data_IF_017022161197
#
_entry.id   IF_017022161197
#
_cell.length_a   1.000
_cell.length_b   1.000
_cell.length_c   1.000
_cell.angle_alpha   90.00
_cell.angle_beta   90.00
_cell.angle_gamma   90.00
#
_symmetry.space_group_name_H-M   'P 1'
#
loop_
_entity.id
_entity.type
_entity.pdbx_description
1 polymer ?
#
# COMPACT_ATOMS: atom_id res chain seq x y z
N UNK A 1 11.65 -23.13 -3.74
CA UNK A 1 11.25 -24.48 -3.27
C UNK A 1 10.68 -23.22 -1.56
N UNK A 2 9.54 -23.42 -1.20
CA UNK A 2 8.83 -22.87 -0.41
C UNK A 2 9.17 -23.32 1.41
N UNK A 3 9.71 -22.01 1.97
CA UNK A 3 11.13 -22.84 3.05
C UNK A 3 9.69 -22.78 4.39
N UNK A 4 8.40 -22.12 4.11
CA UNK A 4 7.20 -22.81 5.08
C UNK A 4 6.94 -24.46 4.58
N UNK A 5 6.38 -24.62 3.61
CA UNK A 5 6.28 -25.88 3.04
C UNK A 5 7.52 -26.85 3.92
N UNK A 6 8.67 -26.34 3.60
CA UNK A 6 9.73 -27.64 3.97
C UNK A 6 9.59 -27.48 6.15
N UNK A 7 9.24 -26.47 6.16
CA UNK A 7 9.60 -26.64 7.65
C UNK A 7 8.17 -27.43 8.07
N UNK A 8 7.35 -27.25 7.65
CA UNK A 8 5.89 -28.02 8.31
C UNK A 8 5.87 -29.12 8.01
N UNK A 9 6.58 -29.40 6.67
CA UNK A 9 6.73 -31.33 6.95
C UNK A 9 7.76 -31.46 7.36
N UNK A 10 8.66 -30.96 8.09
CA UNK A 10 9.73 -31.07 9.19
C UNK A 10 8.99 -31.48 10.73
N UNK A 11 8.22 -30.57 11.01
CA UNK A 11 7.29 -30.68 12.07
C UNK A 11 6.42 -31.57 12.24
N UNK A 12 5.82 -32.01 11.10
CA UNK A 12 4.82 -32.82 10.95
C UNK A 12 5.39 -34.12 11.20
N UNK A 13 6.80 -34.69 11.71
CA UNK A 13 7.61 -35.61 12.19
C UNK A 13 6.87 -35.98 13.60
N UNK A 14 6.83 -34.83 14.15
CA UNK A 14 6.54 -34.62 15.88
C UNK A 14 5.14 -35.10 15.95
N UNK A 15 4.21 -35.02 15.27
CA UNK A 15 2.96 -35.72 15.31
C UNK A 15 2.75 -37.03 15.13
N UNK A 16 1.95 -37.50 15.98
CA UNK A 16 1.18 -38.88 15.82
C UNK A 16 0.24 -38.94 14.20
N UNK A 17 0.55 -40.09 13.73
CA UNK A 17 0.06 -40.20 12.12
C UNK A 17 -1.52 -39.85 12.21
N UNK A 18 -2.08 -40.38 13.47
CA UNK A 18 -3.08 -40.17 13.31
C UNK A 18 -4.31 -38.27 12.93
N UNK A 19 -2.70 -38.38 13.83
CA UNK A 19 -3.01 -36.46 13.64
C UNK A 19 -2.51 -35.29 12.67
N UNK A 20 -1.62 -36.22 12.27
CA UNK A 20 -0.73 -35.64 11.01
C UNK A 20 -1.39 -34.60 9.94
N UNK A 21 -2.27 -34.86 9.70
CA UNK A 21 -3.51 -34.40 8.26
C UNK A 21 -3.97 -33.59 9.04
N UNK A 22 -4.52 -33.12 9.91
CA UNK A 22 -5.17 -31.97 11.06
C UNK A 22 -4.52 -31.23 11.33
N UNK A 23 -3.00 -31.39 12.00
CA UNK A 23 -1.97 -30.85 12.50
C UNK A 23 -1.45 -29.86 10.96
N UNK A 24 -0.77 -30.38 9.79
CA UNK A 24 -0.69 -30.18 8.44
C UNK A 24 -1.81 -28.83 7.83
N UNK A 25 -2.87 -29.33 8.19
CA UNK A 25 -3.85 -28.17 7.57
C UNK A 25 -4.10 -26.98 8.08
N UNK A 26 -4.08 -27.34 9.85
CA UNK A 26 -3.68 -25.85 10.78
C UNK A 26 -2.55 -25.03 10.23
N UNK A 27 -1.80 -26.27 9.83
CA UNK A 27 0.11 -25.49 10.08
C UNK A 27 0.18 -24.81 8.44
N UNK A 28 -0.55 -25.03 7.48
CA UNK A 28 -0.65 -24.25 6.07
C UNK A 28 -1.70 -23.36 6.27
N UNK A 29 -2.91 -24.03 7.00
CA UNK A 29 -4.06 -22.25 7.24
C UNK A 29 -3.12 -21.40 7.81
N UNK A 30 -2.50 -21.31 8.74
CA UNK A 30 -1.88 -20.53 9.38
C UNK A 30 -0.56 -19.34 8.53
N UNK A 31 -0.03 -19.76 7.57
CA UNK A 31 0.71 -19.48 6.54
C UNK A 31 0.00 -18.70 5.90
N UNK A 32 -1.64 -18.23 5.77
CA UNK A 32 -2.19 -17.58 5.27
C UNK A 32 -2.21 -15.92 5.91
N UNK A 33 -2.63 -16.46 7.31
CA UNK A 33 -2.36 -15.21 8.39
C UNK A 33 -0.95 -14.42 8.30
N UNK A 34 -0.08 -15.14 7.34
CA UNK A 34 1.61 -14.39 6.93
C UNK A 34 1.08 -13.22 5.87
N UNK A 35 0.68 -14.31 5.00
CA UNK A 35 0.10 -13.76 3.79
C UNK A 35 -0.75 -12.64 3.65
N UNK A 36 -1.74 -12.86 3.91
CA UNK A 36 -2.60 -11.59 4.63
C UNK A 36 -1.71 -10.68 5.11
N UNK A 37 -1.31 -10.55 6.01
CA UNK A 37 -0.48 -9.36 7.07
C UNK A 37 0.06 -8.80 5.61
N UNK A 38 0.68 -9.15 4.49
CA UNK A 38 1.76 -8.32 3.40
C UNK A 38 1.06 -8.68 1.91
N UNK A 39 0.09 -8.99 1.94
CA UNK A 39 -1.04 -8.95 0.98
C UNK A 39 -0.16 -9.83 -0.59
N UNK A 40 1.15 -10.87 0.00
CA UNK A 40 1.81 -11.41 -1.14
C UNK A 40 1.84 -12.99 -0.95
N UNK A 41 1.86 -14.04 -1.72
CA UNK A 41 2.41 -15.00 -1.41
C UNK A 41 3.41 -15.11 -0.84
N UNK A 42 3.90 -15.79 0.52
CA UNK A 42 5.11 -15.84 0.74
C UNK A 42 6.74 -16.30 0.27
N UNK A 43 6.35 -16.97 -0.97
CA UNK A 43 7.22 -17.51 -1.77
C UNK A 43 8.31 -15.99 -2.05
N UNK A 44 6.96 -14.57 -2.68
CA UNK A 44 7.90 -13.73 -2.69
C UNK A 44 8.37 -12.91 -1.60
N UNK A 45 8.17 -13.21 -0.63
CA UNK A 45 9.00 -12.58 0.42
C UNK A 45 10.27 -12.32 0.87
N UNK A 46 10.81 -11.63 1.35
CA UNK A 46 12.29 -11.87 1.63
C UNK A 46 12.16 -12.65 3.02
N UNK A 47 13.05 -13.63 3.67
CA UNK A 47 12.48 -14.24 4.72
C UNK A 47 13.84 -13.87 5.45
N UNK A 48 14.66 -13.07 5.83
CA UNK A 48 15.99 -12.13 5.79
C UNK A 48 15.08 -11.06 6.37
N UNK A 49 14.17 -10.46 5.37
CA UNK A 49 14.04 -8.89 6.34
C UNK A 49 12.68 -9.41 6.47
N UNK A 50 11.78 -9.99 6.13
CA UNK A 50 10.52 -10.26 6.84
C UNK A 50 9.81 -9.49 7.94
N UNK A 51 10.85 -9.71 9.08
CA UNK A 51 10.54 -9.07 10.40
C UNK A 51 11.03 -7.17 10.59
N UNK A 52 11.93 -6.76 9.18
CA UNK A 52 12.69 -5.87 9.30
C UNK A 52 11.97 -4.49 9.56
N UNK A 53 10.82 -3.98 10.16
CA UNK A 53 10.05 -2.66 10.39
C UNK A 53 10.23 -3.04 11.92
N UNK A 54 10.11 -1.52 12.69
CA UNK A 54 9.53 -1.38 13.82
C UNK A 54 8.15 -1.24 14.34
N UNK A 55 7.78 -2.10 15.62
CA UNK A 55 6.69 -1.92 16.14
C UNK A 55 6.66 -1.29 17.08
N UNK A 56 5.42 -0.57 17.08
CA UNK A 56 5.06 0.41 17.83
C UNK A 56 4.58 -0.20 19.51
N UNK A 57 5.16 -0.35 20.50
CA UNK A 57 4.88 -0.83 21.90
C UNK A 57 3.35 -0.06 22.32
N UNK A 58 2.77 -1.30 23.24
CA UNK A 58 1.29 -1.41 23.29
C UNK A 58 0.44 -1.62 22.43
N UNK A 59 -1.23 -1.61 22.72
CA UNK A 59 -2.20 -2.53 21.99
C UNK A 59 -2.78 -2.15 20.63
N UNK A 60 -3.25 -2.87 19.78
CA UNK A 60 -3.41 -2.36 18.71
C UNK A 60 -5.21 -2.27 18.97
N UNK A 61 -5.73 -0.77 18.76
CA UNK A 61 -6.96 -0.69 18.39
C UNK A 61 -7.65 0.01 17.54
N UNK A 62 -8.98 -0.65 17.35
CA UNK A 62 -9.66 -0.25 16.32
C UNK A 62 -10.66 1.11 16.29
N UNK A 63 -10.38 1.58 15.68
CA UNK A 63 -10.87 3.17 16.23
C UNK A 63 -12.60 3.05 15.49
N UNK A 64 -13.51 2.83 16.12
CA UNK A 64 -14.69 2.78 16.10
C UNK A 64 -15.85 3.74 15.06
N UNK A 65 -15.05 4.71 14.86
CA UNK A 65 -15.83 5.55 14.17
C UNK A 65 -15.47 5.72 12.76
N UNK A 66 -14.47 4.44 12.60
CA UNK A 66 -13.68 4.71 11.32
C UNK A 66 -12.34 5.34 11.59
N UNK A 67 -11.58 5.05 10.31
CA UNK A 67 -10.20 5.72 10.37
C UNK A 67 -10.47 7.23 10.03
N UNK A 68 -11.55 7.21 9.27
CA UNK A 68 -11.84 8.48 8.20
C UNK A 68 -11.77 9.71 9.82
N UNK A 69 -12.57 9.56 10.26
CA UNK A 69 -12.57 10.31 11.85
C UNK A 69 -11.06 11.01 12.26
N UNK A 70 -9.77 10.19 12.04
CA UNK A 70 -8.53 11.04 12.33
C UNK A 70 -8.19 11.96 10.79
N UNK A 71 -8.26 11.58 10.16
CA UNK A 71 -7.95 12.58 8.65
C UNK A 71 -8.75 13.66 8.57
N UNK A 72 -9.90 13.90 8.92
CA UNK A 72 -10.94 14.84 8.24
C UNK A 72 -10.73 15.75 9.01
N UNK A 73 -10.19 16.22 10.82
CA UNK A 73 -9.78 17.50 11.53
C UNK A 73 -8.16 17.81 10.51
N UNK A 74 -7.59 16.94 10.38
CA UNK A 74 -6.01 17.31 9.33
C UNK A 74 -6.42 18.15 8.32
N UNK A 75 -7.39 17.49 7.33
CA UNK A 75 -7.51 18.10 6.22
C UNK A 75 -8.14 19.55 6.29
N UNK A 76 -8.77 19.58 7.30
CA UNK A 76 -9.56 20.47 7.73
C UNK A 76 -8.55 21.67 7.98
N UNK A 77 -7.73 21.53 8.44
CA UNK A 77 -6.49 22.42 8.41
C UNK A 77 -5.60 23.04 7.45
N UNK A 78 -6.09 22.55 6.38
CA UNK A 78 -5.06 23.28 5.22
C UNK A 78 -6.38 23.83 4.47
N UNK A 79 -6.29 24.62 3.53
CA UNK A 79 -6.97 25.58 2.88
C UNK A 79 -7.80 25.09 1.59
N UNK A 80 -9.25 25.36 1.51
CA UNK A 80 -9.81 24.46 0.56
C UNK A 80 -9.49 24.68 -0.56
N UNK A 81 -9.10 25.61 -1.01
CA UNK A 81 -8.26 25.96 -2.50
C UNK A 81 -7.15 25.33 -2.69
N UNK A 82 -6.39 24.95 -1.52
CA UNK A 82 -5.41 23.79 -1.85
C UNK A 82 -5.08 22.85 -2.47
N UNK A 83 -6.74 22.25 -1.82
CA UNK A 83 -7.12 20.91 -2.42
C UNK A 83 -7.35 20.69 -3.47
N UNK A 84 -6.81 20.09 -4.95
CA UNK A 84 -7.43 19.80 -6.03
C UNK A 84 -7.84 18.54 -6.10
N UNK A 85 -9.25 18.10 -6.06
CA UNK A 85 -9.95 16.80 -6.33
C UNK A 85 -10.11 16.54 -7.74
N UNK A 86 -9.70 15.41 -8.14
CA UNK A 86 -10.32 15.05 -9.88
C UNK A 86 -8.98 15.58 -10.36
N UNK A 87 -7.66 16.20 -10.25
CA UNK A 87 -6.70 16.01 -10.76
C UNK A 87 -5.68 14.86 -11.45
N UNK A 88 -6.31 14.19 -12.13
CA UNK A 88 -5.21 12.61 -12.74
C UNK A 88 -3.95 13.32 -12.93
N UNK A 89 -2.81 12.89 -12.31
CA UNK A 89 -1.39 13.53 -12.61
C UNK A 89 -0.94 12.54 -13.91
N UNK A 90 -0.54 13.26 -15.16
CA UNK A 90 0.13 12.59 -16.25
C UNK A 90 1.52 12.77 -16.17
N UNK A 91 1.84 13.72 -16.15
CA UNK A 91 3.47 14.16 -16.49
C UNK A 91 4.06 15.17 -15.27
N UNK A 92 5.39 14.46 -15.22
CA UNK A 92 5.78 15.47 -14.01
C UNK A 92 7.23 15.80 -14.73
N UNK A 93 7.43 16.92 -15.59
CA UNK A 93 8.63 17.40 -15.68
C UNK A 93 9.43 18.40 -15.12
N UNK A 94 10.83 18.28 -14.73
CA UNK A 94 11.88 18.49 -14.07
C UNK A 94 12.82 18.92 -14.74
N UNK A 95 13.93 19.67 -14.15
CA UNK A 95 15.03 19.97 -15.00
C UNK A 95 14.91 20.70 -16.01
N UNK A 96 15.57 20.53 -17.68
CA UNK A 96 16.03 21.05 -18.18
C UNK A 96 14.31 20.71 -19.11
N UNK A 97 13.34 19.79 -18.83
CA UNK A 97 12.03 19.72 -19.50
C UNK A 97 11.03 20.86 -18.82
N UNK A 98 11.25 20.95 -17.72
CA UNK A 98 10.88 22.29 -17.13
C UNK A 98 11.79 23.79 -16.58
N UNK A 99 10.92 24.15 -18.37
CA UNK A 99 11.31 25.28 -18.64
C UNK A 99 11.29 27.28 -18.15
N UNK A 100 10.47 27.38 -17.41
CA UNK A 100 9.85 28.37 -16.47
C UNK A 100 9.92 28.34 -15.11
N UNK A 101 9.64 27.08 -14.77
CA UNK A 101 9.85 26.18 -13.35
C UNK A 101 10.75 25.37 -13.00
N UNK A 102 10.96 24.80 -11.88
CA UNK A 102 11.94 23.81 -11.38
C UNK A 102 11.02 22.53 -11.64
N UNK A 103 9.62 22.67 -11.50
CA UNK A 103 8.66 21.47 -11.87
C UNK A 103 7.00 21.86 -12.33
N UNK A 104 7.14 21.02 -13.44
CA UNK A 104 5.49 21.63 -14.05
C UNK A 104 4.81 20.15 -14.00
N UNK A 105 3.85 19.85 -13.57
CA UNK A 105 2.59 19.04 -13.27
C UNK A 105 1.85 18.95 -14.34
N UNK A 106 1.63 18.36 -15.20
CA UNK A 106 -0.02 18.46 -16.49
C UNK A 106 -0.60 17.11 -15.91
N UNK A 107 -1.66 17.16 -15.47
CA UNK A 107 -3.13 16.16 -15.59
C UNK A 107 -3.75 16.04 -16.95
N UNK A 108 -3.94 14.94 -17.32
CA UNK A 108 -5.33 13.89 -17.77
C UNK A 108 -6.33 15.60 -18.51
N UNK A 109 -6.44 16.40 -17.71
CA UNK A 109 -7.06 17.29 -18.08
C UNK A 109 -7.21 18.40 -18.39
N UNK A 110 -5.75 18.33 -19.27
CA UNK A 110 -5.15 19.50 -19.40
C UNK A 110 -4.69 20.55 -18.72
N UNK A 111 -5.08 20.30 -17.41
CA UNK A 111 -4.59 21.84 -16.37
C UNK A 111 -2.90 21.06 -15.85
N UNK A 112 -2.57 21.93 -16.04
CA UNK A 112 -0.72 22.42 -15.43
C UNK A 112 -0.11 23.25 -14.68
N UNK A 113 0.12 22.82 -13.23
CA UNK A 113 1.13 23.40 -12.06
C UNK A 113 2.28 23.84 -12.30
N UNK A 114 2.89 24.69 -11.84
CA UNK A 114 4.01 25.09 -11.43
C UNK A 114 4.32 25.21 -10.01
N UNK A 115 5.52 24.13 -9.96
CA UNK A 115 6.15 23.99 -8.85
C UNK A 115 7.60 24.37 -8.57
N UNK A 116 8.52 25.14 -7.80
CA UNK A 116 10.03 25.32 -7.03
C UNK A 116 10.07 23.71 -6.49
N UNK A 117 9.00 23.24 -6.04
CA UNK A 117 9.34 21.61 -5.56
C UNK A 117 8.11 20.46 -5.37
N UNK A 118 8.49 19.90 -5.83
CA UNK A 118 7.44 18.58 -5.76
C UNK A 118 7.46 17.30 -4.29
N UNK A 119 6.64 17.43 -3.97
CA UNK A 119 6.69 16.00 -3.04
C UNK A 119 5.69 15.13 -3.57
N UNK A 120 6.10 13.73 -4.48
CA UNK A 120 5.68 12.61 -4.85
C UNK A 120 4.90 11.74 -3.57
N UNK A 121 3.61 11.77 -3.06
CA UNK A 121 3.37 10.78 -2.22
C UNK A 121 2.25 9.52 -3.32
N UNK A 122 2.57 8.89 -4.55
CA UNK A 122 2.21 8.34 -5.17
C UNK A 122 2.33 6.61 -4.51
N UNK A 123 1.17 5.82 -4.66
CA UNK A 123 1.21 4.50 -3.42
C UNK A 123 2.48 3.78 -4.60
N UNK A 124 3.77 3.09 -4.24
CA UNK A 124 4.09 2.32 -4.68
C UNK A 124 3.52 1.48 -5.86
N UNK A 125 2.49 0.78 -5.88
CA UNK A 125 1.62 0.45 -6.83
C UNK A 125 1.77 1.07 -8.63
N UNK A 126 1.19 2.11 -8.16
CA UNK A 126 1.11 3.92 -8.92
C UNK A 126 2.32 3.75 -9.54
N UNK A 127 3.59 3.58 -8.95
CA UNK A 127 4.80 3.98 -9.34
C UNK A 127 5.71 3.25 -10.17
N UNK A 128 5.29 1.70 -10.36
CA UNK A 128 5.34 0.26 -10.49
C UNK A 128 4.72 0.38 -12.30
N UNK A 129 3.67 0.80 -12.22
CA UNK A 129 3.23 0.72 -13.51
C UNK A 129 3.55 2.45 -14.33
N UNK A 130 3.38 2.95 -13.65
CA UNK A 130 3.46 4.77 -14.45
C UNK A 130 4.93 5.31 -14.54
N UNK A 131 5.52 4.96 -13.88
CA UNK A 131 6.99 6.05 -13.36
C UNK A 131 7.69 6.15 -14.90
N UNK A 132 7.70 5.01 -15.62
CA UNK A 132 8.42 5.26 -16.88
C UNK A 132 8.19 6.18 -17.67
N UNK A 133 6.79 6.12 -17.80
CA UNK A 133 6.25 7.79 -18.52
C UNK A 133 5.51 8.96 -18.13
N UNK A 134 5.51 8.50 -16.45
CA UNK A 134 4.90 9.69 -15.96
C UNK A 134 6.56 10.42 -15.45
N UNK A 135 7.55 10.40 -15.38
CA UNK A 135 8.55 11.48 -15.12
C UNK A 135 9.67 11.51 -16.57
N UNK A 136 9.59 13.06 -16.51
CA UNK A 136 10.69 13.94 -17.53
C UNK A 136 11.73 15.07 -17.18
N UNK A 137 12.69 14.25 -17.20
CA UNK A 137 13.14 13.13 -17.53
C UNK A 137 13.23 11.66 -17.26
N UNK A 138 13.31 10.70 -17.07
CA UNK A 138 13.26 9.33 -16.59
C UNK A 138 13.81 9.17 -15.19
N UNK A 139 13.17 8.32 -14.32
CA UNK A 139 14.20 8.23 -13.15
C UNK A 139 15.40 7.89 -13.25
N UNK A 140 15.86 8.27 -12.41
CA UNK A 140 17.39 7.60 -12.50
C UNK A 140 17.63 5.96 -11.97
N UNK A 141 18.60 5.17 -12.23
CA UNK A 141 18.41 3.72 -12.52
C UNK A 141 18.41 3.17 -11.48
N UNK A 142 18.83 3.72 -10.16
CA UNK A 142 18.88 2.73 -8.50
C UNK A 142 17.42 3.04 -7.97
N UNK A 143 16.58 4.43 -8.51
CA UNK A 143 15.11 5.25 -8.37
C UNK A 143 14.18 3.78 -8.68
N UNK A 144 14.04 3.74 -10.44
CA UNK A 144 13.22 2.76 -11.48
C UNK A 144 13.96 1.25 -10.31
N UNK A 145 15.17 0.93 -10.36
CA UNK A 145 15.41 -0.52 -9.51
C UNK A 145 14.34 -0.47 -8.33
N UNK A 146 14.48 0.42 -6.85
CA UNK A 146 14.12 0.37 -6.27
C UNK A 146 12.43 0.08 -6.15
N UNK A 147 11.83 0.77 -7.44
CA UNK A 147 10.85 0.96 -7.48
C UNK A 147 10.18 -0.52 -7.90
N UNK A 148 11.21 -1.22 -8.73
CA UNK A 148 10.59 -2.97 -9.32
C UNK A 148 10.81 -4.06 -8.15
N UNK A 149 12.15 -3.29 -7.37
CA UNK A 149 12.39 -4.78 -6.50
C UNK A 149 11.41 -4.60 -4.91
N UNK A 150 11.10 -3.48 -4.48
CA UNK A 150 10.54 -3.49 -3.80
C UNK A 150 9.05 -3.99 -3.87
N UNK A 151 8.76 -4.90 -3.10
CA UNK A 151 7.41 -5.88 -3.25
C UNK A 151 5.75 -4.85 -3.04
N UNK A 152 5.14 -5.34 -3.50
CA UNK A 152 3.61 -4.20 -3.39
C UNK A 152 2.37 -4.95 -3.11
N UNK A 153 2.15 -5.58 -2.25
CA UNK A 153 0.94 -6.63 -1.99
C UNK A 153 -0.10 -5.79 -2.50
N UNK A 154 -1.51 -6.97 -2.48
CA UNK A 154 -2.73 -6.42 -2.35
C UNK A 154 -3.40 -7.41 -1.28
N UNK A 155 -3.98 -6.77 -0.76
CA UNK A 155 -5.19 -7.04 0.73
C UNK A 155 -6.49 -6.69 0.25
N UNK A 156 -7.70 -7.68 0.19
CA UNK A 156 -9.36 -7.34 -0.16
C UNK A 156 -9.49 -7.80 1.23
N UNK A 157 -10.42 -6.42 1.63
CA UNK A 157 -11.72 -6.91 2.54
C UNK A 157 -13.06 -7.36 2.08
N UNK A 158 -13.50 -7.95 2.52
CA UNK A 158 -14.92 -8.57 2.41
C UNK A 158 -15.55 -8.74 3.67
N UNK A 159 -16.53 -7.66 3.47
CA UNK A 159 -17.80 -7.64 4.51
C UNK A 159 -18.88 -8.42 4.34
N UNK A 160 -19.58 -9.13 5.00
CA UNK A 160 -21.01 -10.14 5.27
C UNK A 160 -21.62 -9.55 6.02
N UNK A 161 -23.00 -9.10 5.74
CA UNK A 161 -23.82 -8.64 6.61
C UNK A 161 -24.74 -9.51 6.33
N UNK A 162 -25.58 -9.94 7.66
CA UNK A 162 -26.45 -11.04 8.17
C UNK A 162 -27.55 -10.46 9.15
N UNK A 163 -28.75 -10.89 8.89
CA UNK A 163 -30.11 -10.23 9.21
C UNK A 163 -31.00 -11.19 9.82
N UNK A 164 -31.35 -12.13 10.62
CA UNK A 164 -30.64 -12.16 11.50
C UNK A 164 -28.89 -12.82 10.92
N UNK A 165 -28.00 -12.60 12.29
CA UNK A 165 -27.01 -13.39 12.56
C UNK A 165 -27.02 -15.20 12.44
N UNK A 166 -26.38 -15.90 12.00
CA UNK A 166 -26.22 -17.25 12.49
C UNK A 166 -25.24 -17.85 13.23
N UNK A 167 -24.35 -17.08 13.43
CA UNK A 167 -23.27 -17.04 14.56
C UNK A 167 -23.45 -16.71 15.70
N UNK A 168 -22.59 -17.28 16.90
CA UNK A 168 -22.57 -16.71 18.33
C UNK A 168 -21.48 -15.54 18.45
N UNK A 169 -22.36 -14.42 18.75
CA UNK A 169 -21.02 -13.38 19.02
C UNK A 169 -20.23 -13.38 20.23
N UNK A 170 -18.99 -13.13 20.11
CA UNK A 170 -18.16 -13.15 20.91
C UNK A 170 -16.98 -14.60 20.87
N UNK A 171 -17.61 -15.40 20.11
CA UNK A 171 -16.59 -16.43 19.97
C UNK A 171 -15.18 -16.49 19.68
N UNK A 172 -15.06 -15.40 18.88
CA UNK A 172 -13.82 -15.13 17.98
C UNK A 172 -13.70 -15.81 16.44
N UNK A 173 -12.45 -15.28 16.24
CA UNK A 173 -12.79 -15.36 14.65
C UNK A 173 -12.72 -16.87 14.23
N UNK A 174 -13.84 -17.36 13.10
CA UNK A 174 -13.94 -18.46 12.78
C UNK A 174 -12.69 -18.82 11.46
N UNK A 175 -12.00 -19.90 12.57
CA UNK A 175 -10.63 -20.83 11.06
C UNK A 175 -11.30 -21.35 10.50
N UNK A 176 -10.67 -21.67 9.44
CA UNK A 176 -10.78 -22.55 8.20
C UNK A 176 -9.52 -23.11 8.02
N UNK A 177 -9.53 -25.00 8.07
CA UNK A 177 -8.41 -26.16 7.97
C UNK A 177 -8.38 -25.96 6.71
N UNK A 178 -7.55 -25.36 6.04
CA UNK A 178 -7.49 -26.35 4.75
C UNK A 178 -6.56 -26.89 4.18
N UNK A 179 -7.09 -27.59 3.12
CA UNK A 179 -6.37 -28.89 3.06
C UNK A 179 -5.26 -28.48 1.67
N UNK A 180 -4.46 -28.98 1.71
CA UNK A 180 -2.80 -28.88 0.78
C UNK A 180 -3.79 -28.69 -0.87
N UNK A 181 -4.52 -29.46 -1.07
CA UNK A 181 -5.42 -29.97 -2.49
C UNK A 181 -5.97 -28.26 -2.58
N UNK A 182 -6.98 -27.50 -1.51
CA UNK A 182 -7.13 -26.34 -1.76
C UNK A 182 -6.71 -25.34 -1.45
N UNK A 183 -5.41 -24.99 -1.17
CA UNK A 183 -4.39 -24.42 -0.91
C UNK A 183 -3.75 -24.22 -2.26
N UNK A 184 -3.82 -25.39 -3.09
CA UNK A 184 -3.01 -25.67 -4.15
C UNK A 184 -3.46 -24.94 -5.73
N UNK A 185 -5.23 -24.66 -4.96
CA UNK A 185 -5.85 -23.90 -6.16
C UNK A 185 -6.02 -22.38 -6.05
N UNK A 186 -5.49 -21.86 -6.59
CA UNK A 186 -5.18 -20.68 -6.79
C UNK A 186 -6.80 -19.78 -7.81
N UNK A 187 -7.43 -20.25 -8.48
CA UNK A 187 -8.57 -20.14 -9.11
C UNK A 187 -9.95 -19.90 -8.06
N UNK A 188 -9.46 -20.89 -6.80
CA UNK A 188 -10.59 -20.14 -5.48
C UNK A 188 -9.97 -19.39 -5.01
N UNK A 189 -10.78 -18.26 -5.11
CA UNK A 189 -10.30 -17.07 -4.06
C UNK A 189 -10.50 -17.44 -2.69
N UNK A 190 -11.42 -18.36 -1.90
CA UNK A 190 -11.84 -18.51 -0.78
C UNK A 190 -10.71 -19.14 0.13
N UNK A 191 -9.58 -20.17 -0.15
CA UNK A 191 -8.52 -20.51 0.04
C UNK A 191 -7.42 -19.87 0.61
N UNK A 192 -7.27 -18.33 -0.07
CA UNK A 192 -6.67 -17.36 0.19
C UNK A 192 -7.01 -16.65 2.10
N UNK A 193 -8.45 -16.91 2.48
CA UNK A 193 -8.56 -16.59 3.71
C UNK A 193 -8.06 -17.09 4.89
N UNK A 194 -7.52 -16.16 5.50
CA UNK A 194 -7.55 -16.86 7.15
C UNK A 194 -8.49 -17.16 8.02
N UNK A 195 -9.35 -15.76 8.04
CA UNK A 195 -10.44 -16.75 8.95
C UNK A 195 -11.49 -15.71 8.55
N UNK A 196 -12.89 -15.87 9.43
CA UNK A 196 -13.87 -15.09 9.64
C UNK A 196 -14.00 -14.18 10.54
N UNK A 197 -13.94 -12.99 10.99
CA UNK A 197 -14.16 -12.32 12.31
C UNK A 197 -15.43 -11.23 12.22
N UNK A 198 -15.90 -11.25 13.58
CA UNK A 198 -17.06 -10.06 13.75
C UNK A 198 -16.50 -8.68 13.38
N UNK A 199 -16.64 -8.14 12.85
CA UNK A 199 -16.34 -6.33 12.23
C UNK A 199 -16.52 -6.16 14.18
N UNK A 200 -15.70 -5.21 14.80
CA UNK A 200 -15.69 -4.63 15.71
C UNK A 200 -16.71 -3.64 16.10
N UNK A 201 -17.23 -3.25 16.66
CA UNK A 201 -18.47 -2.50 16.81
C UNK A 201 -19.54 -2.92 16.13
N UNK A 202 -19.94 -4.03 15.09
CA UNK A 202 -20.94 -4.83 14.63
C UNK A 202 -21.67 -5.93 15.12
N UNK A 203 -22.83 -6.41 15.21
CA UNK A 203 -23.14 -7.56 15.51
C UNK A 203 -23.80 -8.61 14.80
N UNK A 204 -23.75 -7.62 13.27
CA UNK A 204 -24.09 -8.50 12.38
C UNK A 204 -23.26 -8.34 11.13
N UNK A 205 -22.14 -7.90 10.90
CA UNK A 205 -21.37 -8.34 10.03
C UNK A 205 -19.88 -9.40 10.31
N UNK A 206 -19.52 -9.94 9.48
CA UNK A 206 -18.39 -10.64 9.13
C UNK A 206 -17.61 -10.47 8.15
N UNK A 207 -16.20 -9.78 8.89
CA UNK A 207 -15.17 -9.92 7.74
C UNK A 207 -14.16 -11.06 7.33
N UNK A 208 -13.67 -10.54 6.18
CA UNK A 208 -12.63 -11.66 5.63
C UNK A 208 -11.56 -11.07 5.20
N UNK A 209 -10.50 -11.35 5.43
CA UNK A 209 -9.17 -11.01 4.18
C UNK A 209 -8.82 -11.92 3.45
N UNK A 210 -8.18 -11.29 2.38
CA UNK A 210 -7.78 -12.32 1.65
C UNK A 210 -6.65 -11.39 0.88
N UNK A 211 -5.73 -12.01 0.65
CA UNK A 211 -4.62 -11.59 -0.11
C UNK A 211 -4.07 -12.01 -1.17
N UNK A 212 -2.86 -11.28 -1.97
CA UNK A 212 -2.30 -11.86 -2.59
C UNK A 212 -3.08 -12.21 -4.29
N UNK A 213 -2.62 -13.51 -4.99
CA UNK A 213 -3.34 -13.94 -6.61
C UNK A 213 -4.97 -14.38 -5.92
N UNK A 214 -4.95 -14.29 -4.55
CA UNK A 214 -6.84 -14.60 -4.24
C UNK A 214 -7.01 -13.67 -3.91
N UNK A 215 -6.59 -12.35 -3.64
CA UNK A 215 -7.35 -10.95 -3.79
C UNK A 215 -7.57 -10.42 -5.17
N UNK A 216 -6.87 -10.85 -5.86
CA UNK A 216 -7.00 -10.40 -7.45
C UNK A 216 -7.70 -11.18 -7.89
N UNK A 217 -8.06 -12.32 -7.72
CA UNK A 217 -9.18 -13.23 -7.84
C UNK A 217 -10.90 -12.62 -7.85
N UNK A 218 -10.92 -12.53 -5.97
CA UNK A 218 -11.71 -12.05 -5.80
C UNK A 218 -12.48 -10.91 -5.97
N UNK A 219 -11.28 -9.63 -6.45
CA UNK A 219 -11.73 -8.60 -6.63
C UNK A 219 -12.07 -8.15 -8.31
N UNK A 220 -12.57 -9.25 -8.96
CA UNK A 220 -12.97 -9.79 -10.43
C UNK A 220 -14.26 -10.25 -10.00
N UNK A 221 -14.74 -10.51 -9.34
CA UNK A 221 -16.01 -11.66 -8.86
C UNK A 221 -17.29 -10.75 -8.75
N UNK A 222 -18.34 -10.61 -8.56
CA UNK A 222 -19.55 -10.21 -8.57
C UNK A 222 -19.92 -10.34 -7.35
N UNK A 223 -20.46 -9.64 -6.75
CA UNK A 223 -20.82 -9.61 -4.76
C UNK A 223 -21.79 -11.01 -4.32
N UNK A 224 -22.71 -11.80 -5.78
CA UNK A 224 -23.36 -12.59 -5.88
C UNK A 224 -22.72 -13.51 -5.56
N UNK A 225 -21.41 -13.89 -6.48
CA UNK A 225 -21.03 -14.81 -6.16
C UNK A 225 -19.85 -15.30 -5.39
N UNK A 226 -19.47 -14.28 -4.55
CA UNK A 226 -18.98 -14.26 -3.30
C UNK A 226 -19.45 -14.45 -2.28
N UNK A 227 -21.21 -14.46 -2.53
CA UNK A 227 -21.97 -14.80 -1.24
C UNK A 227 -22.29 -16.05 -1.40
N UNK A 228 -22.14 -16.68 -2.74
CA UNK A 228 -22.75 -17.83 -3.16
C UNK A 228 -21.76 -18.75 -2.32
N UNK A 229 -20.26 -18.86 -3.11
CA UNK A 229 -19.60 -19.28 -2.59
C UNK A 229 -18.98 -19.54 -1.17
N UNK A 230 -18.70 -18.34 -0.13
CA UNK A 230 -18.77 -18.55 1.18
C UNK A 230 -19.83 -19.22 2.12
N UNK A 231 -21.12 -18.84 1.35
CA UNK A 231 -22.41 -19.79 1.82
C UNK A 231 -22.05 -21.29 1.61
N UNK A 232 -21.81 -21.89 0.58
CA UNK A 232 -21.53 -23.18 0.30
C UNK A 232 -20.20 -23.52 0.90
N UNK A 233 -19.48 -23.02 1.38
CA UNK A 233 -18.05 -23.53 1.61
C UNK A 233 -18.30 -23.29 3.68
N UNK A 234 -19.57 -22.48 3.82
CA UNK A 234 -19.70 -22.18 5.40
C UNK A 234 -20.60 -23.67 5.63
N UNK A 235 -22.10 -24.11 4.36
CA UNK A 235 -22.40 -24.97 4.40
C UNK A 235 -21.83 -26.50 4.91
N UNK A 236 -20.91 -26.85 3.88
CA UNK A 236 -19.94 -27.54 3.94
C UNK A 236 -19.28 -28.09 5.37
N UNK A 237 -18.38 -26.97 5.84
CA UNK A 237 -18.07 -27.42 7.02
C UNK A 237 -18.80 -27.32 8.10
N UNK A 238 -19.83 -26.94 8.54
CA UNK A 238 -20.94 -26.60 9.10
C UNK A 238 -21.81 -27.91 9.53
N UNK A 239 -21.56 -28.65 8.07
CA UNK A 239 -22.35 -29.85 7.83
C UNK A 239 -24.31 -29.38 7.98
N UNK A 240 -24.46 -27.91 7.75
CA UNK A 240 -25.58 -27.32 8.01
C UNK A 240 -25.82 -26.51 7.04
N UNK A 241 -26.96 -27.06 6.19
CA UNK A 241 -28.10 -26.66 5.04
C UNK A 241 -28.59 -24.97 5.12
N UNK A 242 -29.01 -24.91 6.58
CA UNK A 242 -29.64 -23.86 6.78
C UNK A 242 -29.30 -22.26 6.90
N UNK A 243 -27.72 -22.45 7.23
CA UNK A 243 -26.38 -21.29 7.01
C UNK A 243 -27.53 -20.38 5.99
N UNK A 244 -27.88 -18.97 6.20
CA UNK A 244 -28.21 -18.22 5.33
C UNK A 244 -27.31 -17.69 4.32
N UNK A 245 -27.84 -17.23 3.39
CA UNK A 245 -26.54 -15.94 2.52
C UNK A 245 -26.69 -14.97 3.01
N UNK A 246 -25.48 -14.26 3.07
CA UNK A 246 -25.54 -12.56 3.92
C UNK A 246 -26.43 -11.78 2.98
N UNK A 247 -27.34 -10.85 3.52
CA UNK A 247 -27.87 -9.90 2.62
C UNK A 247 -27.27 -8.97 2.30
N UNK A 248 -26.09 -9.04 2.47
CA UNK A 248 -25.16 -7.68 1.65
C UNK A 248 -23.80 -8.49 1.71
N UNK A 249 -23.05 -8.12 1.08
CA UNK A 249 -21.70 -7.81 0.56
C UNK A 249 -20.94 -6.99 0.09
N UNK A 250 -20.06 -6.32 0.28
CA UNK A 250 -19.01 -5.81 -0.08
C UNK A 250 -17.54 -6.30 -0.11
N UNK A 251 -16.67 -6.24 -0.98
CA UNK A 251 -15.67 -6.23 -1.30
C UNK A 251 -14.69 -4.72 -1.65
N UNK A 252 -13.70 -4.84 -1.27
CA UNK A 252 -12.40 -3.95 -1.30
C UNK A 252 -12.13 -4.21 -2.38
N UNK A 253 -11.26 -3.23 -3.75
CA UNK A 253 -10.84 -3.35 -4.93
C UNK A 253 -10.03 -2.59 -5.18
N UNK A 254 -9.00 -3.00 -4.55
CA UNK A 254 -7.54 -2.21 -4.15
C UNK A 254 -6.69 -2.36 -5.19
N UNK A 255 -6.43 -3.64 -5.60
CA UNK A 255 -5.71 -3.97 -7.04
C UNK A 255 -5.73 -3.74 -8.09
N UNK A 256 -7.09 -3.57 -8.19
CA UNK A 256 -8.43 -2.93 -9.60
C UNK A 256 -8.25 -1.41 -9.66
N UNK A 257 -8.00 -0.46 -8.56
CA UNK A 257 -8.34 1.14 -8.55
C UNK A 257 -6.71 1.75 -9.49
N UNK A 258 -6.78 2.17 -10.02
CA UNK A 258 -6.15 2.92 -10.83
C UNK A 258 -4.90 3.81 -10.22
N UNK A 259 -5.76 4.23 -9.01
CA UNK A 259 -5.04 5.24 -7.55
C UNK A 259 -4.19 4.87 -6.80
N UNK A 260 -4.16 3.11 -6.99
CA UNK A 260 -3.29 2.67 -5.65
C UNK A 260 -2.55 1.41 -6.37
N UNK A 261 -3.51 0.60 -7.30
CA UNK A 261 -2.40 -0.74 -7.78
C UNK A 261 -2.52 -1.80 -6.86
N UNK A 262 -2.62 -1.54 -5.92
CA UNK A 262 -2.65 -3.03 -4.71
C UNK A 262 -2.82 -1.90 -3.46
N UNK A 263 -2.12 -2.25 -2.09
CA UNK A 263 -2.32 -2.34 -1.01
C UNK A 263 -1.68 -1.41 0.13
N UNK A 264 -0.44 -2.32 -0.05
CA UNK A 264 0.85 -1.60 0.78
C UNK A 264 2.12 -2.24 0.30
N UNK A 265 3.24 -1.73 0.73
CA UNK A 265 4.71 -2.03 0.54
C UNK A 265 5.05 -3.70 1.34
N UNK A 266 5.82 -4.30 0.85
CA UNK A 266 6.91 -5.60 1.55
C UNK A 266 7.81 -5.63 0.85
N UNK A 267 8.94 -6.40 1.79
CA UNK A 267 10.28 -6.74 1.97
C UNK A 267 10.07 -7.89 1.01
N UNK A 268 10.13 -7.94 -0.81
CA UNK A 268 10.15 -9.02 -1.54
C UNK A 268 11.96 -9.45 -1.46
N UNK A 269 12.14 -10.66 -2.23
CA UNK A 269 13.02 -12.02 -2.16
C UNK A 269 14.28 -10.48 -2.43
N UNK A 270 13.82 -9.65 -3.74
CA UNK A 270 15.34 -9.34 -4.17
C UNK A 270 14.83 -8.12 -3.69
N UNK A 271 14.37 -7.63 -2.77
CA UNK A 271 14.24 -6.34 -2.00
C UNK A 271 15.57 -5.82 -1.10
N UNK A 272 15.88 -4.76 -0.57
CA UNK A 272 17.56 -4.90 0.05
C UNK A 272 16.71 -3.64 1.01
N UNK A 273 17.13 -3.02 2.19
CA UNK A 273 17.09 -1.80 2.77
C UNK A 273 17.29 -0.82 1.79
N UNK A 274 18.66 -0.89 1.14
CA UNK A 274 19.13 -0.03 0.10
C UNK A 274 18.15 0.55 -0.92
N UNK A 275 17.50 -0.02 -1.46
CA UNK A 275 16.13 0.00 -2.01
C UNK A 275 15.04 0.72 -1.71
N UNK A 276 14.64 0.68 0.05
CA UNK A 276 13.57 1.84 0.41
C UNK A 276 14.76 3.26 0.53
N UNK A 277 16.05 3.29 0.50
CA UNK A 277 16.89 4.61 0.55
C UNK A 277 16.72 5.28 -0.67
N UNK A 278 16.90 4.25 -1.11
CA UNK A 278 17.19 4.62 -3.23
C UNK A 278 15.75 5.68 -3.64
N UNK A 279 14.16 4.81 -2.85
CA UNK A 279 13.33 5.31 -2.97
C UNK A 279 12.96 7.05 -2.47
N UNK A 280 13.46 6.53 -1.04
CA UNK A 280 13.39 8.18 -0.23
C UNK A 280 14.00 9.05 -1.22
N UNK A 281 14.74 8.89 -1.69
CA UNK A 281 16.10 9.82 -1.72
C UNK A 281 15.38 10.97 -3.13
N UNK A 282 15.67 11.95 -2.69
CA UNK A 282 15.27 12.93 -3.66
C UNK A 282 15.80 13.13 -4.92
N UNK A 283 15.14 13.51 -6.15
CA UNK A 283 15.60 14.01 -7.43
C UNK A 283 16.44 15.18 -7.14
N UNK A 284 17.56 15.97 -7.43
CA UNK A 284 18.32 17.09 -7.33
C UNK A 284 18.48 17.08 -8.97
N UNK A 285 18.43 18.95 -9.49
CA UNK A 285 18.46 19.34 -10.54
C UNK A 285 19.70 20.64 -9.95
N UNK A 286 20.63 20.94 -10.83
CA UNK A 286 21.37 22.10 -11.14
C UNK A 286 20.20 23.55 -11.10
N UNK A 287 20.16 24.41 -10.44
CA UNK A 287 19.67 25.72 -10.50
C UNK A 287 19.94 26.68 -12.13
N UNK A 288 20.85 26.00 -12.67
CA UNK A 288 21.44 27.37 -13.85
C UNK A 288 22.09 25.91 -14.90
N UNK A 289 21.66 26.03 -16.14
CA UNK A 289 22.47 25.26 -16.80
C UNK A 289 23.77 25.19 -16.76
N UNK A 290 24.40 24.07 -16.92
CA UNK A 290 25.80 23.83 -16.42
C UNK A 290 26.15 24.08 -15.25
N UNK A 291 25.46 24.22 -14.46
CA UNK A 291 25.93 24.46 -12.72
C UNK A 291 26.40 23.18 -11.88
N UNK A 292 27.33 23.29 -11.75
CA UNK A 292 27.89 22.24 -10.53
C UNK A 292 27.39 21.58 -9.21
N UNK A 293 26.64 22.55 -8.92
CA UNK A 293 25.42 22.49 -7.63
C UNK A 293 24.15 21.39 -8.15
N UNK A 294 23.97 20.68 -7.15
CA UNK A 294 22.38 19.95 -7.02
C UNK A 294 21.40 20.27 -6.32
N UNK A 295 20.42 20.70 -6.76
CA UNK A 295 19.15 21.10 -5.52
C UNK A 295 18.26 20.05 -5.43
N UNK A 296 17.67 20.02 -4.45
CA UNK A 296 16.89 18.87 -4.50
C UNK A 296 15.28 19.67 -5.30
N UNK A 297 14.84 18.95 -5.80
CA UNK A 297 13.34 19.71 -6.92
C UNK A 297 11.99 18.46 -6.31
N UNK A 298 12.91 17.26 -6.33
CA UNK A 298 11.66 16.09 -6.50
C UNK A 298 11.68 15.59 -5.02
N UNK A 299 10.69 15.64 -4.05
CA UNK A 299 10.91 14.59 -3.11
C UNK A 299 9.74 13.71 -2.91
N UNK A 300 10.21 12.36 -2.37
CA UNK A 300 8.93 10.99 -2.36
C UNK A 300 8.81 10.83 -0.40
N UNK A 301 7.27 10.86 -0.62
CA UNK A 301 6.98 10.48 1.00
C UNK A 301 6.16 9.72 0.87
N UNK A 302 5.16 9.13 1.76
CA UNK A 302 4.29 7.95 1.47
C UNK A 302 4.92 6.47 2.40
N UNK A 303 3.80 5.97 2.39
CA UNK A 303 3.95 4.64 3.40
C UNK A 303 5.23 3.79 2.66
N UNK A 304 5.46 3.84 1.19
CA UNK A 304 6.62 3.25 0.71
C UNK A 304 8.03 3.65 1.15
N UNK A 305 8.07 5.05 1.21
CA UNK A 305 9.25 5.67 1.83
C UNK A 305 9.36 5.41 3.50
N UNK A 306 11.05 5.46 3.45
CA UNK A 306 10.97 5.19 5.24
C UNK A 306 11.66 3.66 5.41
N UNK A 307 12.83 3.30 6.35
CA UNK A 307 12.93 2.12 6.50
C UNK A 307 12.37 1.29 7.58
N UNK A 308 11.62 2.19 8.81
CA UNK A 308 11.26 1.93 10.36
C UNK A 308 9.81 1.89 10.14
N UNK A 309 9.09 2.26 9.47
CA UNK A 309 7.53 2.12 9.52
C UNK A 309 6.30 2.45 8.47
N UNK A 310 7.16 1.70 6.98
CA UNK A 310 6.56 1.40 5.91
C UNK A 310 5.25 0.30 5.97
N UNK A 311 4.46 0.58 5.07
CA UNK A 311 3.01 0.13 4.98
C UNK A 311 2.49 0.31 5.83
N UNK A 312 2.43 1.50 6.79
CA UNK A 312 1.74 2.00 7.76
C UNK A 312 0.87 3.44 7.62
N UNK A 313 -0.08 3.88 8.35
CA UNK A 313 -0.28 5.22 8.39
C UNK A 313 0.17 6.49 9.01
N UNK A 314 1.04 6.10 9.70
CA UNK A 314 2.14 6.59 10.87
C UNK A 314 3.30 6.63 9.96
N UNK A 315 4.28 5.35 9.67
CA UNK A 315 4.71 5.92 8.39
C UNK A 315 4.54 6.54 7.62
N UNK A 316 3.24 6.54 6.87
CA UNK A 316 3.18 7.94 5.97
C UNK A 316 3.16 9.24 6.35
N UNK A 317 2.54 9.51 7.66
CA UNK A 317 2.73 10.77 8.27
C UNK A 317 4.08 10.97 8.32
N UNK A 318 4.71 10.24 9.11
CA UNK A 318 6.55 10.47 9.41
C UNK A 318 6.78 11.59 8.48
N UNK A 319 7.30 10.11 7.12
CA UNK A 319 7.48 10.53 5.99
C UNK A 319 7.04 12.23 5.50
N UNK A 320 5.80 12.30 5.73
CA UNK A 320 5.75 13.52 5.03
C UNK A 320 5.93 14.60 5.94
N UNK A 321 6.26 14.36 7.23
CA UNK A 321 6.83 15.52 8.25
C UNK A 321 8.45 15.71 8.10
N UNK A 322 8.97 14.66 7.67
CA UNK A 322 10.27 14.78 7.91
C UNK A 322 10.76 15.04 6.14
N UNK A 323 10.15 15.09 4.79
CA UNK A 323 9.71 15.98 3.67
C UNK A 323 9.61 17.19 3.79
N UNK A 324 8.51 17.90 4.31
CA UNK A 324 8.26 18.68 4.87
C UNK A 324 9.28 19.84 5.48
N UNK A 325 10.29 19.06 6.49
CA UNK A 325 11.13 20.14 7.34
C UNK A 325 12.47 19.90 6.61
N UNK A 326 12.84 18.88 5.35
CA UNK A 326 13.83 19.17 4.41
C UNK A 326 13.55 20.59 3.91
N UNK A 327 12.16 20.73 3.24
CA UNK A 327 11.96 21.53 1.87
C UNK A 327 11.76 23.09 3.00
N UNK A 328 11.87 23.18 4.16
CA UNK A 328 11.66 24.74 5.14
C UNK A 328 12.99 25.03 5.64
N UNK A 329 13.96 23.97 5.84
CA UNK A 329 15.52 23.82 6.08
C UNK A 329 15.92 24.42 4.58
N UNK A 330 15.71 23.74 3.34
CA UNK A 330 16.70 24.19 2.17
C UNK A 330 16.17 25.71 1.82
N UNK A 331 14.63 26.06 2.20
CA UNK A 331 14.37 27.26 1.78
C UNK A 331 14.89 28.25 2.32
N UNK A 332 15.13 28.05 3.68
CA UNK A 332 15.67 28.95 5.01
C UNK A 332 16.91 29.04 4.54
N UNK A 333 17.78 28.12 3.73
CA UNK A 333 19.48 28.07 3.85
C UNK A 333 19.63 29.01 2.26
N UNK A 334 18.63 28.55 1.44
CA UNK A 334 18.45 29.55 0.10
C UNK A 334 17.93 30.89 0.51
N UNK A 335 17.96 31.31 1.40
CA UNK A 335 16.80 32.50 1.89
C UNK A 335 15.43 33.27 0.82
N UNK A 336 15.00 31.88 0.73
CA UNK A 336 13.87 31.89 0.11
C UNK A 336 13.13 31.38 -1.02
N UNK A 337 12.45 31.16 -2.10
CA UNK A 337 12.36 29.58 -3.23
C UNK A 337 13.54 30.00 -3.77
N UNK A 338 14.10 28.56 -4.15
CA UNK A 338 15.37 28.33 -5.12
C UNK A 338 14.91 29.37 -6.50
N UNK A 339 15.82 30.55 -6.81
CA UNK A 339 15.72 31.22 -7.80
C UNK A 339 16.09 31.11 -9.48
N UNK A 340 15.56 30.51 -10.55
CA UNK A 340 16.09 30.54 -11.45
C UNK A 340 16.63 31.60 -12.05
N UNK A 341 17.86 32.18 -12.16
CA UNK A 341 18.86 33.17 -12.75
C UNK A 341 17.94 34.13 -13.98
N UNK A 342 17.09 33.87 -14.50
CA UNK A 342 16.63 34.67 -15.42
C UNK A 342 15.65 35.13 -15.02
N UNK A 343 14.94 34.71 -13.48
CA UNK A 343 14.28 35.66 -12.94
C UNK A 343 14.59 36.83 -12.05
N UNK A 344 16.04 36.40 -11.23
CA UNK A 344 16.58 37.19 -10.81
C UNK A 344 17.52 38.11 -11.63
N UNK A 345 17.59 38.35 -12.85
CA UNK A 345 17.84 39.36 -13.46
C UNK A 345 16.88 40.07 -13.73
N UNK A 346 15.93 39.70 -14.06
CA UNK A 346 14.41 40.41 -13.89
C UNK A 346 14.50 41.22 -12.49
N UNK A 347 14.76 40.88 -11.89
CA UNK A 347 14.48 41.61 -10.39
C UNK A 347 15.26 42.35 -10.11
N UNK A 348 16.42 42.05 -10.40
CA UNK A 348 17.59 43.18 -10.31
C UNK A 348 17.57 44.43 -10.74
N UNK A 349 17.06 44.04 -12.13
CA UNK A 349 17.19 45.74 -13.36
C UNK A 349 15.53 46.41 -13.00
N UNK A 350 14.83 45.76 -12.55
CA UNK A 350 12.99 46.80 -11.76
C UNK A 350 13.68 47.17 -10.66
N UNK A 351 14.89 46.66 -9.82
CA UNK A 351 14.94 47.49 -8.50
C UNK A 351 16.03 48.77 -9.10
N UNK A 352 16.33 48.68 -10.23
CA UNK A 352 17.51 49.70 -10.86
C UNK A 352 16.95 51.23 -11.34
N UNK A 353 15.58 50.85 -11.71
CA UNK A 353 14.54 52.15 -12.52
C UNK A 353 13.90 52.69 -11.52
N UNK A 354 14.20 52.30 -10.29
CA UNK A 354 13.28 53.55 -9.36
C UNK A 354 13.95 55.13 -8.36
#
# INVERSE_FOLDING_TARGET
MDFFAMRIKQELRNFPSHQSEAAASIMYSLTNHVANRWGADLSCMSSQLFGHYNKIEGETIAIPTGFISVIVPLVRTIPVESIKYSKVVETIQYGDAAKDSRVVVKCCDGSVFCADYLISTLPLGVLKVQSECMFQPQLSCEKWEAINKLGFGNVCKIFFEYSPPFWLAGQGPMKFAWSLNELSDKDNWLSGMCCLEELAGSNNILMATVAGPHAENVETLNEQTVAEDLTFKLRCIAKDNTIPYPSSVLVSKWGKSPFFMGSHTYMAVESTVGHQLDLQKPISTPLEPCGEDLYPVIFFAGESTGKNFFSSVHGARISGLEVANDIIQLTRELRGPPQLKDQKAKISNCSKEC
#
